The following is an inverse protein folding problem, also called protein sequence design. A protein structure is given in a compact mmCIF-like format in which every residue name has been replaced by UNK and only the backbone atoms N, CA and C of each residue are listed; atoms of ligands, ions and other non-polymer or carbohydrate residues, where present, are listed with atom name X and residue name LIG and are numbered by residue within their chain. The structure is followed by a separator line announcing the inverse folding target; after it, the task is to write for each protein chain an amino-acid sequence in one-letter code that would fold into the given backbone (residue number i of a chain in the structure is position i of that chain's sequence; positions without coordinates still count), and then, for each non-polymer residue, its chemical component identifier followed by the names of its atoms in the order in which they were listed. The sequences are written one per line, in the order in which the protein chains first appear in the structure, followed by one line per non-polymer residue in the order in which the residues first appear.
data_IF_696104775794
#
_entry.id   IF_696104775794
#
_cell.length_a   1.000
_cell.length_b   1.000
_cell.length_c   1.000
_cell.angle_alpha   90.00
_cell.angle_beta   90.00
_cell.angle_gamma   90.00
#
_symmetry.space_group_name_H-M   'P 1'
#
loop_
_entity.id
_entity.type
_entity.pdbx_description
1 polymer ?
#
# COMPACT_ATOMS: atom_id res chain seq x y z
N UNK A 1 12.04 -7.75 26.80
CA UNK A 1 12.39 -7.77 25.49
C UNK A 1 11.88 -6.45 24.93
N UNK A 2 12.84 -5.56 24.14
CA UNK A 2 12.08 -4.60 23.60
C UNK A 2 12.02 -5.48 21.77
N UNK A 3 10.84 -4.48 21.54
CA UNK A 3 10.64 -5.13 20.02
C UNK A 3 10.92 -4.23 19.38
N UNK A 4 11.65 -4.88 18.44
CA UNK A 4 12.40 -3.89 17.41
C UNK A 4 11.05 -3.82 16.39
N UNK A 5 10.69 -2.64 15.75
CA UNK A 5 9.52 -2.41 14.45
C UNK A 5 10.68 -2.05 13.41
N UNK A 6 10.32 -2.76 12.39
CA UNK A 6 10.88 -2.64 10.88
C UNK A 6 9.41 -1.79 9.71
N UNK A 7 9.80 -0.75 9.69
CA UNK A 7 9.09 0.09 9.31
C UNK A 7 9.61 -0.27 7.29
N UNK A 8 9.40 -0.11 6.29
CA UNK A 8 9.40 0.25 4.76
C UNK A 8 8.52 0.92 3.99
N UNK A 9 9.26 1.18 2.89
CA UNK A 9 8.46 2.27 1.96
C UNK A 9 9.36 1.68 0.56
N UNK A 10 8.26 2.03 -0.30
CA UNK A 10 8.68 1.44 -2.14
C UNK A 10 7.42 2.39 -2.69
N UNK A 11 7.68 2.67 -3.93
CA UNK A 11 7.26 3.38 -4.91
C UNK A 11 6.77 2.52 -6.07
N UNK A 12 5.56 1.62 -5.70
CA UNK A 12 5.04 0.42 -6.57
C UNK A 12 5.21 0.52 -8.08
N UNK A 13 4.97 1.86 -8.37
CA UNK A 13 5.06 2.26 -10.14
C UNK A 13 3.59 1.94 -10.34
N UNK A 14 2.35 2.83 -9.72
CA UNK A 14 0.90 2.41 -10.52
C UNK A 14 0.91 1.04 -11.29
N UNK A 15 0.51 -0.14 -10.32
CA UNK A 15 0.60 -1.39 -10.73
C UNK A 15 -0.94 -1.70 -11.34
N UNK A 16 -0.55 -2.62 -12.33
CA UNK A 16 -2.11 -2.70 -13.61
C UNK A 16 -2.86 -3.64 -12.85
N UNK A 17 -3.86 -3.96 -13.36
CA UNK A 17 -4.61 -5.47 -13.15
C UNK A 17 -4.35 -6.06 -13.93
N UNK A 18 -4.36 -6.02 -15.11
CA UNK A 18 -4.54 -6.69 -16.64
C UNK A 18 -3.21 -6.79 -17.09
N UNK A 19 -2.71 -7.62 -18.13
CA UNK A 19 -1.62 -7.78 -19.06
C UNK A 19 -0.71 -8.60 -18.43
N UNK A 20 -0.10 -9.44 -19.43
CA UNK A 20 0.44 -10.49 -18.84
C UNK A 20 1.92 -9.76 -17.86
N UNK A 21 2.50 -8.87 -18.38
CA UNK A 21 3.81 -8.26 -17.63
C UNK A 21 3.48 -7.37 -16.94
N UNK A 22 2.17 -7.00 -16.23
CA UNK A 22 1.71 -6.20 -14.88
C UNK A 22 1.39 -7.37 -14.09
N UNK A 23 1.24 -8.96 -14.12
CA UNK A 23 0.81 -9.81 -13.27
C UNK A 23 1.97 -10.36 -12.86
N UNK A 24 3.24 -10.64 -14.38
CA UNK A 24 4.70 -10.65 -13.86
C UNK A 24 5.39 -9.59 -12.46
N UNK A 25 4.78 -8.31 -12.89
CA UNK A 25 5.31 -7.10 -12.09
C UNK A 25 4.18 -7.27 -10.91
N UNK A 26 3.50 -7.49 -10.73
CA UNK A 26 2.51 -7.56 -9.32
C UNK A 26 3.10 -8.41 -8.16
N UNK A 27 3.56 -9.93 -8.79
CA UNK A 27 4.03 -10.89 -8.64
C UNK A 27 5.24 -10.92 -7.79
N UNK A 28 6.13 -10.05 -8.89
CA UNK A 28 7.96 -9.65 -8.09
C UNK A 28 7.67 -8.76 -6.87
N UNK A 29 6.63 -7.64 -7.50
CA UNK A 29 6.28 -6.89 -6.25
C UNK A 29 5.70 -7.70 -4.85
N UNK A 30 5.07 -8.37 -4.77
CA UNK A 30 4.51 -9.10 -3.34
C UNK A 30 5.52 -10.18 -2.84
N UNK A 31 5.87 -10.80 -3.82
CA UNK A 31 7.45 -11.38 -3.62
C UNK A 31 8.50 -10.81 -2.59
N UNK A 32 8.69 -9.45 -3.29
CA UNK A 32 9.94 -8.66 -2.49
C UNK A 32 9.18 -8.03 -1.11
N UNK A 33 7.83 -7.55 -0.97
CA UNK A 33 7.25 -7.55 0.39
C UNK A 33 7.35 -8.42 1.09
N UNK A 34 6.73 -10.14 0.87
CA UNK A 34 6.91 -11.00 1.73
C UNK A 34 8.41 -11.39 1.80
N UNK A 35 9.76 -11.06 1.21
CA UNK A 35 10.75 -11.66 1.48
C UNK A 35 11.26 -10.52 2.40
N UNK A 36 11.16 -9.06 2.41
CA UNK A 36 12.02 -8.04 3.00
C UNK A 36 10.60 -8.44 4.76
N UNK A 37 9.83 -8.50 4.40
CA UNK A 37 8.81 -9.07 5.67
C UNK A 37 8.58 -7.83 6.59
N UNK A 38 8.70 -6.92 6.24
CA UNK A 38 8.24 -5.09 7.50
C UNK A 38 7.22 -5.68 8.30
N UNK A 39 7.36 -4.90 9.12
CA UNK A 39 6.02 -5.09 10.28
C UNK A 39 4.91 -3.55 9.94
N UNK A 40 5.46 -2.87 8.93
CA UNK A 40 5.03 -1.40 8.63
C UNK A 40 5.19 -1.17 6.79
N UNK A 41 4.90 -1.33 6.31
CA UNK A 41 4.95 -1.02 5.02
C UNK A 41 3.99 -0.03 4.65
N UNK A 42 4.97 1.32 4.02
CA UNK A 42 4.16 2.35 3.60
C UNK A 42 4.62 2.57 2.06
N UNK A 43 3.39 1.93 1.04
CA UNK A 43 3.45 2.23 -0.44
C UNK A 43 3.17 3.36 -0.62
N UNK A 44 3.90 3.75 -2.14
CA UNK A 44 2.91 5.16 -2.90
C UNK A 44 2.98 4.37 -4.43
N UNK A 45 1.98 5.28 -5.15
CA UNK A 45 1.61 4.77 -6.25
C UNK A 45 1.06 3.17 -6.40
N UNK A 46 0.35 2.86 -5.43
CA UNK A 46 -0.20 1.95 -5.36
C UNK A 46 -1.65 1.42 -6.20
N UNK A 47 -1.93 -0.57 -5.90
CA UNK A 47 -3.19 -0.64 -7.04
C UNK A 47 -3.38 -1.30 -5.69
N UNK A 48 -4.88 -1.47 -5.19
CA UNK A 48 -5.40 -2.87 -4.39
C UNK A 48 -4.97 -4.00 -4.61
N UNK A 49 -4.81 -4.53 -5.85
CA UNK A 49 -4.02 -5.91 -5.72
C UNK A 49 -2.95 -6.12 -5.55
N UNK A 50 -2.13 -4.87 -4.86
CA UNK A 50 -0.71 -5.50 -3.87
C UNK A 50 -0.86 -5.03 -2.80
N UNK A 51 -0.62 -6.32 -2.24
CA UNK A 51 -0.92 -6.30 -0.66
C UNK A 51 -0.10 -7.61 -0.23
N UNK A 52 0.90 -7.13 0.83
CA UNK A 52 1.82 -8.07 1.35
C UNK A 52 0.64 -9.54 1.70
N UNK A 53 1.43 -10.58 2.20
CA UNK A 53 0.84 -12.15 2.91
C UNK A 53 0.92 -11.69 3.75
N UNK A 54 -0.50 -12.85 4.84
CA UNK A 54 -0.69 -12.83 5.88
C UNK A 54 -1.73 -11.77 6.63
N UNK A 55 -1.76 -11.43 7.94
CA UNK A 55 -2.74 -10.81 8.56
C UNK A 55 -2.12 -9.02 8.51
N UNK A 56 -2.22 -8.60 7.24
CA UNK A 56 -1.66 -6.85 7.63
C UNK A 56 -2.94 -6.40 7.60
N UNK A 57 -3.07 -5.41 8.16
CA UNK A 57 -3.81 -4.33 8.24
C UNK A 57 -3.72 -3.16 7.36
N UNK A 58 -4.67 -2.60 6.10
CA UNK A 58 -4.42 -2.00 5.37
C UNK A 58 -5.33 -0.78 5.39
N UNK A 59 -4.54 0.57 5.28
CA UNK A 59 -5.31 1.66 4.68
C UNK A 59 -4.65 2.48 4.10
N UNK A 60 -5.48 2.55 2.61
CA UNK A 60 -5.27 3.25 1.80
C UNK A 60 -5.56 4.88 1.25
N UNK A 61 -4.84 5.80 0.82
CA UNK A 61 -5.82 7.24 0.56
C UNK A 61 -7.54 6.98 -0.35
N UNK A 62 -8.17 8.01 0.57
CA UNK A 62 -9.46 8.26 -0.88
C UNK A 62 -9.40 7.92 -2.00
N UNK A 63 -10.00 7.14 -2.05
CA UNK A 63 -10.09 7.01 -4.31
C UNK A 63 -10.64 8.30 -4.45
N UNK A 64 -10.59 9.45 -5.76
CA UNK A 64 -11.05 10.33 -5.63
C UNK A 64 -11.81 10.71 -6.91
N UNK A 65 -11.81 9.23 -7.70
CA UNK A 65 -12.52 8.93 -8.78
C UNK A 65 -12.93 7.43 -8.86
N UNK A 66 -14.21 7.33 -9.72
CA UNK A 66 -14.93 6.10 -10.01
C UNK A 66 -14.04 5.39 -10.87
N UNK A 67 -13.50 5.99 -11.62
CA UNK A 67 -12.99 5.69 -13.02
C UNK A 67 -11.37 5.33 -12.92
N UNK A 68 -10.69 5.27 -12.19
CA UNK A 68 -9.37 5.07 -11.41
C UNK A 68 -9.24 3.17 -11.15
N UNK A 69 -9.88 2.01 -11.57
CA UNK A 69 -9.80 1.01 -10.89
C UNK A 69 -8.87 0.65 -10.01
N UNK A 70 -9.04 0.55 -8.92
CA UNK A 70 -8.37 0.00 -7.34
C UNK A 70 -6.84 1.31 -7.42
N UNK A 71 -6.80 2.20 -8.12
CA UNK A 71 -5.22 3.05 -8.28
C UNK A 71 -5.66 3.71 -6.63
N UNK A 72 -4.69 3.51 -5.90
CA UNK A 72 -4.41 4.85 -4.51
C UNK A 72 -2.67 5.29 -4.81
N UNK A 73 -2.79 6.83 -4.01
CA UNK A 73 -1.90 7.37 -4.23
C UNK A 73 -1.03 6.67 -3.00
N UNK A 74 -1.70 6.31 -1.86
CA UNK A 74 -0.76 5.36 -0.86
C UNK A 74 -1.61 4.35 -0.12
N UNK A 75 -0.36 3.51 0.11
CA UNK A 75 -1.45 2.44 0.89
C UNK A 75 -0.39 1.81 2.04
N UNK A 76 -0.62 1.86 3.33
CA UNK A 76 -0.15 2.06 4.35
C UNK A 76 -0.55 0.62 4.93
N UNK A 77 0.24 -0.43 4.74
CA UNK A 77 -0.23 -2.21 5.99
C UNK A 77 0.77 -2.43 6.71
N UNK A 78 -0.07 -2.75 7.69
CA UNK A 78 0.34 -2.86 9.45
C UNK A 78 0.04 -4.10 9.88
N UNK A 79 0.86 -4.86 10.42
CA UNK A 79 0.60 -6.12 11.15
C UNK A 79 -0.07 -5.91 12.44
N UNK A 80 -0.63 -4.39 13.00
CA UNK A 80 -1.75 -4.03 13.58
C UNK A 80 -2.46 -3.47 13.47
N UNK A 81 -3.97 -3.66 14.19
CA UNK A 81 -5.02 -2.72 13.93
C UNK A 81 -5.27 -1.48 13.97
N UNK A 82 -5.14 -0.57 12.72
CA UNK A 82 -5.32 1.02 12.42
C UNK A 82 -6.39 1.25 13.49
N UNK A 83 -6.34 2.16 14.61
CA UNK A 83 -7.28 2.16 15.26
C UNK A 83 -8.25 4.04 14.59
N UNK A 84 -7.31 4.40 14.07
CA UNK A 84 -7.52 5.98 13.42
C UNK A 84 -7.08 6.62 12.46
N UNK A 85 -7.63 6.88 11.52
CA UNK A 85 -6.91 7.60 10.34
C UNK A 85 -7.39 9.03 10.36
N UNK A 86 -6.67 9.86 10.10
CA UNK A 86 -7.41 11.19 10.27
C UNK A 86 -7.29 11.86 8.72
N UNK A 87 -8.29 12.05 8.09
CA UNK A 87 -8.43 13.32 6.67
C UNK A 87 -7.99 14.55 7.19
N UNK A 88 -7.01 15.02 6.91
CA UNK A 88 -6.55 16.58 7.20
C UNK A 88 -6.74 17.39 5.87
N UNK A 89 -8.56 17.52 5.85
CA UNK A 89 -8.28 18.93 4.52
C UNK A 89 -7.56 20.00 4.75
N UNK A 90 -6.79 20.15 4.17
CA UNK A 90 -5.88 21.28 3.43
C UNK A 90 -6.70 22.87 3.34
N UNK A 91 -6.95 23.46 4.47
CA UNK A 91 -7.79 24.49 4.14
C UNK A 91 -6.53 25.80 3.86
N UNK A 92 -7.23 26.22 2.42
CA UNK A 92 -6.33 27.43 2.11
C UNK A 92 -5.28 27.43 1.12
N UNK A 93 -5.73 26.34 -0.14
CA UNK A 93 -5.57 27.00 -1.40
C UNK A 93 -6.52 26.68 -2.98
N UNK A 94 -7.63 27.58 -2.52
CA UNK A 94 -8.37 27.95 -3.69
C UNK A 94 -7.77 29.07 -4.36
#
# INVERSE_FOLDING_TARGET
MSKTIRIATWNVERPKKTGYKAQEKNSTIIQKLNEIDADIWILTETNEIIKPEGDYYGVATPHPSHHDDGKNRTTIWSRWPVKRHLTIRAFGLT
#
